data_IF_281878100223
#
_entry.id   IF_281878100223
#
_cell.length_a   1.000
_cell.length_b   1.000
_cell.length_c   1.000
_cell.angle_alpha   90.00
_cell.angle_beta   90.00
_cell.angle_gamma   90.00
#
_symmetry.space_group_name_H-M   'P 1'
#
loop_
_entity.id
_entity.type
_entity.pdbx_description
1 polymer ?
#
# COMPACT_ATOMS: atom_id res chain seq x y z
N UNK A 1 -13.96 9.74 -3.25
CA UNK A 1 -13.91 7.91 -2.46
C UNK A 1 -12.49 7.45 -2.89
N UNK A 2 -11.91 7.47 -1.67
CA UNK A 2 -10.54 6.42 -2.31
C UNK A 2 -10.48 4.84 -2.51
N UNK A 3 -10.02 4.50 -3.24
CA UNK A 3 -10.41 3.18 -4.49
C UNK A 3 -9.61 2.09 -3.28
N UNK A 4 -9.21 2.51 -2.50
CA UNK A 4 -8.86 1.39 -1.46
C UNK A 4 -8.70 2.16 -0.05
N UNK A 5 -9.02 1.49 1.09
CA UNK A 5 -9.03 2.37 1.97
C UNK A 5 -8.03 1.68 3.23
N UNK A 6 -7.61 1.88 4.24
CA UNK A 6 -6.59 2.18 5.24
C UNK A 6 -5.92 0.18 5.10
N UNK A 7 -7.36 -0.32 5.55
CA UNK A 7 -7.31 -1.59 6.04
C UNK A 7 -6.22 -2.25 5.11
N UNK A 8 -7.13 -2.33 3.74
CA UNK A 8 -6.59 -2.69 2.37
C UNK A 8 -4.91 -2.53 2.36
N UNK A 9 -4.67 -1.14 2.14
CA UNK A 9 -3.19 -0.87 2.21
C UNK A 9 -2.13 -1.24 3.25
N UNK A 10 -2.89 -1.97 4.68
CA UNK A 10 -2.24 -2.76 5.48
C UNK A 10 -1.71 -4.16 4.90
N UNK A 11 -2.89 -4.58 4.96
CA UNK A 11 -2.30 -6.08 3.96
C UNK A 11 -2.12 -6.37 3.21
N UNK A 12 -2.10 -5.56 2.01
CA UNK A 12 -1.25 -5.71 1.06
C UNK A 12 0.59 -5.44 1.61
N UNK A 13 0.65 -4.92 2.46
CA UNK A 13 1.95 -4.45 2.95
C UNK A 13 2.79 -5.16 3.60
N UNK A 14 1.99 -6.00 4.88
CA UNK A 14 2.04 -7.15 5.20
C UNK A 14 2.47 -8.49 4.60
N UNK A 15 1.66 -8.68 3.91
CA UNK A 15 1.93 -9.70 2.52
C UNK A 15 3.43 -9.13 1.91
N UNK A 16 3.53 -8.46 1.59
CA UNK A 16 4.44 -7.87 0.98
C UNK A 16 5.88 -8.15 1.84
N UNK A 17 5.91 -7.90 3.12
CA UNK A 17 6.67 -8.04 4.13
C UNK A 17 6.82 -9.90 3.93
N UNK A 18 5.93 -10.06 4.62
CA UNK A 18 5.94 -11.30 4.49
C UNK A 18 6.85 -12.35 3.68
N UNK A 19 6.28 -11.85 2.62
CA UNK A 19 6.95 -13.01 0.70
C UNK A 19 8.09 -12.21 0.47
N UNK A 20 9.42 -11.41 1.07
CA UNK A 20 10.50 -11.22 0.99
C UNK A 20 10.65 -10.14 0.55
N UNK A 21 9.45 -9.31 0.45
CA UNK A 21 9.45 -7.82 -0.34
C UNK A 21 9.55 -8.11 -1.67
N UNK A 22 8.89 -9.06 -2.20
CA UNK A 22 8.72 -9.32 -3.64
C UNK A 22 7.59 -7.97 -4.42
N UNK A 23 7.71 -6.78 -5.08
CA UNK A 23 6.66 -6.37 -5.48
C UNK A 23 5.75 -7.10 -7.17
N UNK A 24 6.61 -7.61 -7.33
CA UNK A 24 5.61 -8.48 -8.66
C UNK A 24 5.09 -9.70 -7.91
N UNK A 25 5.33 -10.35 -6.99
CA UNK A 25 4.20 -11.63 -6.15
C UNK A 25 3.23 -10.29 -5.74
N UNK A 26 3.32 -9.54 -5.16
CA UNK A 26 2.69 -8.67 -4.25
C UNK A 26 1.44 -8.08 -4.97
N UNK A 27 1.70 -7.57 -6.52
CA UNK A 27 1.23 -6.97 -7.23
C UNK A 27 0.13 -7.74 -8.28
N UNK A 28 0.35 -8.93 -8.60
CA UNK A 28 -0.21 -10.46 -9.29
C UNK A 28 -1.51 -10.63 -7.74
N UNK A 29 -1.04 -11.00 -6.59
CA UNK A 29 -1.72 -11.44 -5.77
C UNK A 29 -2.90 -10.43 -5.32
N UNK A 30 -2.84 -9.38 -5.22
CA UNK A 30 -3.79 -8.34 -5.09
C UNK A 30 -4.59 -7.37 -6.29
N UNK A 31 -3.76 -7.93 -7.53
CA UNK A 31 -4.35 -7.18 -8.61
C UNK A 31 -3.83 -5.95 -8.82
N UNK A 32 -2.87 -5.65 -8.03
CA UNK A 32 -2.23 -4.31 -8.32
C UNK A 32 -1.32 -3.48 -9.45
N UNK A 33 -1.66 -2.44 -9.61
CA UNK A 33 -1.48 -1.37 -10.94
C UNK A 33 0.15 -1.44 -10.02
N UNK A 34 1.27 -0.89 -11.02
CA UNK A 34 2.81 -1.05 -10.55
C UNK A 34 2.83 0.25 -9.59
N UNK A 35 2.31 1.28 -10.19
CA UNK A 35 2.69 2.77 -9.89
C UNK A 35 1.81 2.92 -8.21
N UNK A 36 0.70 2.03 -8.28
CA UNK A 36 -0.16 1.84 -6.74
C UNK A 36 0.68 1.65 -5.72
N UNK A 37 1.45 0.41 -6.15
CA UNK A 37 2.03 -0.46 -4.59
C UNK A 37 3.55 0.30 -4.52
N UNK A 38 4.35 0.82 -5.53
CA UNK A 38 5.42 1.40 -5.32
C UNK A 38 5.06 2.58 -5.15
N UNK A 39 4.22 3.69 -4.67
CA UNK A 39 3.87 4.86 -4.35
C UNK A 39 3.32 3.99 -2.65
N UNK A 40 2.80 3.28 -2.39
CA UNK A 40 2.29 2.96 -0.82
C UNK A 40 3.84 2.45 -0.36
N UNK A 41 4.68 2.05 -0.86
CA UNK A 41 5.97 1.27 -0.18
C UNK A 41 6.76 2.68 0.15
N UNK A 42 7.01 3.56 -0.94
CA UNK A 42 7.51 4.94 -0.72
C UNK A 42 7.12 5.82 0.50
N UNK A 43 5.55 5.89 0.47
CA UNK A 43 5.03 6.41 1.64
C UNK A 43 5.01 5.80 2.89
N UNK A 44 5.38 4.66 3.07
CA UNK A 44 5.38 3.61 4.19
C UNK A 44 6.81 4.02 4.67
N UNK A 45 8.05 3.86 3.76
CA UNK A 45 8.90 3.97 4.28
C UNK A 45 9.51 5.40 4.46
N UNK A 46 8.83 6.80 4.21
CA UNK A 46 8.82 7.46 4.83
C UNK A 46 8.31 8.29 6.11
N UNK A 47 7.37 7.53 6.42
CA UNK A 47 6.59 8.01 7.16
C UNK A 47 5.73 7.01 8.00
N UNK A 48 6.05 5.40 7.64
CA UNK A 48 5.45 4.34 8.08
C UNK A 48 3.99 4.03 7.78
N UNK A 49 2.86 3.85 8.90
CA UNK A 49 1.79 3.42 8.37
C UNK A 49 0.99 4.32 8.11
N UNK A 50 1.39 5.49 9.23
CA UNK A 50 0.74 7.18 8.85
C UNK A 50 0.85 7.81 7.66
N UNK A 51 1.83 7.28 6.70
CA UNK A 51 1.70 7.44 5.33
C UNK A 51 0.69 6.58 4.11
N UNK A 52 0.25 6.09 4.71
CA UNK A 52 -1.03 5.15 4.10
C UNK A 52 -1.60 5.29 4.65
N UNK A 53 -2.28 5.95 5.54
CA UNK A 53 -3.48 7.13 5.62
C UNK A 53 -4.79 7.50 4.46
N UNK A 54 -5.36 7.18 4.53
CA UNK A 54 -6.35 7.90 3.69
C UNK A 54 -6.62 9.35 4.51
N UNK A 55 -5.68 10.40 3.67
CA UNK A 55 -6.26 12.06 4.09
C UNK A 55 -7.86 12.10 3.61
N UNK A 56 -8.43 11.89 4.39
CA UNK A 56 -9.67 12.53 3.85
C UNK A 56 -9.57 13.93 3.75
N UNK A 57 -9.72 14.59 2.94
CA UNK A 57 -9.60 16.19 2.39
C UNK A 57 -10.84 16.90 3.74
N UNK A 58 -10.62 17.01 4.54
CA UNK A 58 -11.32 17.78 5.48
C UNK A 58 -11.93 19.23 4.77
N UNK A 59 -13.60 19.03 4.16
CA UNK A 59 -13.50 20.07 3.65
C UNK A 59 -13.48 21.35 3.94
#
# INVERSE_FOLDING_TARGET
MTKYTQRFKQQVLDFYHQNGKKPSLTRQYFQLPQRTLARWIAKFNHNGINGLAVLGKKR
#
